data_IF_922476042002
#
_entry.id   IF_922476042002
#
_cell.length_a   1.000
_cell.length_b   1.000
_cell.length_c   1.000
_cell.angle_alpha   90.00
_cell.angle_beta   90.00
_cell.angle_gamma   90.00
#
_symmetry.space_group_name_H-M   'P 1'
#
loop_
_entity.id
_entity.type
_entity.pdbx_description
1 polymer ?
#
# COMPACT_ATOMS: atom_id res chain seq x y z
N UNK A 1 -25.50 28.93 -13.74
CA UNK A 1 -24.95 27.16 -13.40
C UNK A 1 -23.25 27.43 -13.65
N UNK A 2 -22.49 27.07 -12.79
CA UNK A 2 -21.33 27.07 -13.38
C UNK A 2 -20.89 25.61 -14.44
N UNK A 3 -20.35 26.53 -15.76
CA UNK A 3 -19.97 25.27 -16.60
C UNK A 3 -19.53 23.91 -16.20
N UNK A 4 -20.26 22.70 -16.29
CA UNK A 4 -19.59 21.46 -15.66
C UNK A 4 -18.44 21.28 -17.06
N UNK A 5 -17.27 21.27 -16.45
CA UNK A 5 -16.03 20.62 -17.09
C UNK A 5 -15.57 19.51 -16.41
N UNK A 6 -14.46 18.92 -16.42
CA UNK A 6 -13.71 18.25 -15.49
C UNK A 6 -12.80 18.61 -14.69
N UNK A 7 -12.70 20.12 -14.55
CA UNK A 7 -12.15 20.39 -13.33
C UNK A 7 -13.68 20.67 -12.25
N UNK A 8 -14.93 21.07 -12.36
CA UNK A 8 -15.49 21.21 -11.81
C UNK A 8 -16.32 19.77 -10.87
N UNK A 9 -16.20 18.42 -12.15
CA UNK A 9 -16.80 17.42 -11.54
C UNK A 9 -15.63 17.22 -10.42
N UNK A 10 -14.27 16.54 -11.25
CA UNK A 10 -12.96 16.70 -10.31
C UNK A 10 -12.90 17.08 -8.80
N UNK A 11 -13.18 18.57 -8.69
CA UNK A 11 -13.45 18.92 -7.34
C UNK A 11 -14.78 18.44 -6.81
N UNK A 12 -15.70 18.71 -7.72
CA UNK A 12 -17.10 17.80 -6.65
C UNK A 12 -16.89 16.36 -5.99
N UNK A 13 -15.90 15.36 -6.72
CA UNK A 13 -15.56 14.24 -6.36
C UNK A 13 -14.95 14.35 -4.88
N UNK A 14 -13.76 15.11 -5.12
CA UNK A 14 -13.01 15.39 -3.79
C UNK A 14 -13.56 15.69 -2.97
N UNK A 15 -14.29 16.93 -2.81
CA UNK A 15 -15.44 17.37 -1.71
C UNK A 15 -16.65 16.52 -1.31
N UNK A 16 -16.74 15.30 -2.39
CA UNK A 16 -17.61 14.44 -1.75
C UNK A 16 -16.97 13.35 -1.27
N UNK A 17 -15.70 13.16 -1.85
CA UNK A 17 -14.98 11.54 -0.70
C UNK A 17 -14.49 12.39 0.61
N UNK A 18 -13.90 13.55 0.95
CA UNK A 18 -14.08 13.94 1.75
C UNK A 18 -14.88 14.09 2.85
N UNK A 19 -15.94 14.43 2.58
CA UNK A 19 -17.19 13.71 3.26
C UNK A 19 -17.51 13.11 3.73
N UNK A 20 -17.74 12.30 2.92
CA UNK A 20 -17.46 10.33 2.80
C UNK A 20 -16.56 9.72 3.51
N UNK A 21 -15.21 10.58 4.48
CA UNK A 21 -14.43 9.47 5.01
C UNK A 21 -14.57 8.63 6.19
N UNK A 22 -15.83 9.12 7.28
CA UNK A 22 -16.41 8.42 7.98
C UNK A 22 -17.25 7.69 7.86
N UNK A 23 -18.27 7.80 6.81
CA UNK A 23 -18.77 6.57 6.40
C UNK A 23 -17.91 5.40 5.49
N UNK A 24 -16.94 5.76 5.24
CA UNK A 24 -16.41 5.02 4.35
C UNK A 24 -15.47 3.91 5.63
N UNK A 25 -15.06 5.10 6.46
CA UNK A 25 -14.66 4.59 8.09
C UNK A 25 -15.43 3.17 8.70
N UNK A 26 -16.56 3.58 8.59
CA UNK A 26 -17.86 2.80 9.25
C UNK A 26 -17.89 1.65 8.37
N UNK A 27 -17.95 1.72 7.21
CA UNK A 27 -17.98 0.55 6.33
C UNK A 27 -16.76 -0.51 6.21
N UNK A 28 -15.88 0.08 6.28
CA UNK A 28 -14.47 -0.95 6.81
C UNK A 28 -14.48 -1.61 7.93
N UNK A 29 -14.92 -0.96 9.07
CA UNK A 29 -14.90 -1.37 10.75
C UNK A 29 -16.13 -2.85 10.56
N UNK A 30 -17.25 -2.55 10.15
CA UNK A 30 -18.31 -3.13 9.88
C UNK A 30 -18.47 -4.15 8.48
N UNK A 31 -17.70 -4.59 7.94
CA UNK A 31 -18.62 -5.31 6.62
C UNK A 31 -19.92 -6.49 7.07
N UNK A 32 -19.86 -6.77 5.79
CA UNK A 32 -21.16 -7.48 5.85
C UNK A 32 -20.30 -8.69 5.63
N UNK A 33 -19.58 -9.08 5.18
CA UNK A 33 -18.48 -10.34 4.72
C UNK A 33 -17.17 -10.18 5.78
N UNK A 34 -16.53 -10.83 5.56
CA UNK A 34 -15.45 -10.62 6.37
C UNK A 34 -14.37 -10.49 5.25
N UNK A 35 -13.36 -9.78 4.93
CA UNK A 35 -12.54 -9.55 3.45
C UNK A 35 -11.69 -10.27 3.51
N UNK A 36 -11.14 -10.97 4.37
CA UNK A 36 -10.19 -12.57 4.02
C UNK A 36 -10.93 -13.82 3.87
N UNK A 37 -11.73 -13.99 4.15
CA UNK A 37 -12.98 -14.82 3.55
C UNK A 37 -13.58 -14.54 2.20
N UNK A 38 -13.74 -13.64 2.34
CA UNK A 38 -14.19 -12.70 1.16
C UNK A 38 -13.11 -12.92 -0.09
N UNK A 39 -11.66 -12.66 0.45
CA UNK A 39 -10.80 -12.56 -0.81
C UNK A 39 -10.60 -14.24 -0.79
N UNK A 40 -10.41 -15.27 0.22
CA UNK A 40 -10.09 -16.49 0.01
C UNK A 40 -10.84 -16.98 -1.39
N UNK A 41 -12.25 -16.96 -1.28
CA UNK A 41 -13.52 -16.83 -2.12
C UNK A 41 -13.14 -16.74 -3.15
N UNK A 42 -12.51 -15.75 -3.30
CA UNK A 42 -12.24 -14.89 -4.80
C UNK A 42 -10.93 -15.54 -5.76
N UNK A 43 -10.57 -16.55 -4.77
CA UNK A 43 -9.04 -16.83 -5.14
C UNK A 43 -8.80 -17.37 -6.31
N UNK A 44 -9.54 -17.90 -7.38
CA UNK A 44 -9.75 -18.30 -8.48
C UNK A 44 -9.98 -17.26 -10.03
N UNK A 45 -11.17 -16.19 -9.16
CA UNK A 45 -11.34 -14.91 -10.26
C UNK A 45 -10.08 -13.90 -10.08
N UNK A 46 -8.79 -14.64 -8.86
CA UNK A 46 -8.27 -13.45 -8.82
C UNK A 46 -6.90 -14.17 -10.03
N UNK A 47 -6.46 -15.04 -9.84
CA UNK A 47 -5.92 -16.35 -10.59
C UNK A 47 -6.20 -15.97 -11.92
N UNK A 48 -7.44 -15.83 -12.89
CA UNK A 48 -7.90 -15.54 -14.28
C UNK A 48 -7.76 -14.07 -14.55
N UNK A 49 -8.11 -13.21 -13.57
CA UNK A 49 -8.17 -11.66 -13.86
C UNK A 49 -5.93 -11.03 -13.68
N UNK A 50 -5.60 -12.29 -13.45
CA UNK A 50 -3.88 -11.69 -13.53
C UNK A 50 -3.56 -12.67 -14.69
N UNK A 51 -4.29 -13.68 -15.41
CA UNK A 51 -3.42 -14.59 -16.50
C UNK A 51 -3.95 -13.47 -17.67
N UNK A 52 -5.15 -12.95 -17.47
CA UNK A 52 -6.18 -11.87 -18.99
C UNK A 52 -4.83 -10.55 -18.39
N UNK A 53 -4.42 -10.13 -17.34
CA UNK A 53 -3.55 -8.58 -17.62
C UNK A 53 -2.26 -9.35 -18.02
N UNK A 54 -1.59 -10.15 -18.11
CA UNK A 54 -0.43 -10.57 -18.61
C UNK A 54 -0.51 -11.06 -20.10
N UNK A 55 -2.06 -11.77 -20.72
CA UNK A 55 -1.81 -11.98 -21.79
C UNK A 55 -2.10 -10.35 -22.47
N UNK A 56 -2.63 -9.49 -21.96
CA UNK A 56 -3.23 -8.30 -22.30
C UNK A 56 -2.17 -7.31 -22.62
N UNK A 57 -1.10 -8.07 -21.74
CA UNK A 57 0.47 -6.87 -21.37
C UNK A 57 0.47 -5.81 -20.71
N UNK A 58 -1.08 -5.57 -19.78
CA UNK A 58 -1.36 -4.08 -19.20
C UNK A 58 -0.77 -3.67 -18.61
N UNK A 59 0.29 -4.40 -18.19
CA UNK A 59 1.29 -3.45 -17.46
C UNK A 59 2.12 -2.50 -18.15
N UNK A 60 2.55 -3.71 -19.00
CA UNK A 60 4.07 -2.86 -20.45
C UNK A 60 3.29 -2.08 -20.68
N UNK A 61 2.30 -1.98 -21.06
CA UNK A 61 0.73 -0.77 -22.11
C UNK A 61 1.15 0.39 -20.72
N UNK A 62 0.82 0.30 -19.31
CA UNK A 62 0.77 1.30 -18.33
C UNK A 62 2.51 2.20 -17.93
N UNK A 63 3.35 1.35 -18.34
CA UNK A 63 4.55 1.58 -17.94
C UNK A 63 5.05 2.88 -18.91
N UNK A 64 4.68 2.01 -20.46
CA UNK A 64 5.27 2.56 -21.39
C UNK A 64 4.36 4.64 -21.77
N UNK A 65 3.69 4.72 -20.56
CA UNK A 65 2.83 5.89 -20.71
C UNK A 65 3.49 6.89 -19.69
N UNK A 66 4.28 6.57 -18.84
CA UNK A 66 4.74 7.03 -17.49
C UNK A 66 5.98 7.56 -17.61
N UNK A 67 6.44 8.63 -17.10
CA UNK A 67 7.45 9.21 -17.44
C UNK A 67 8.06 9.16 -16.09
N UNK A 68 9.33 8.94 -16.10
CA UNK A 68 10.26 9.14 -14.46
C UNK A 68 10.04 10.32 -14.16
N UNK A 69 9.66 11.27 -14.66
CA UNK A 69 9.45 12.98 -13.60
C UNK A 69 8.02 12.72 -12.86
N UNK A 70 7.45 12.05 -13.66
CA UNK A 70 6.15 11.37 -12.92
C UNK A 70 5.96 11.05 -11.80
N UNK A 71 7.01 9.76 -11.87
CA UNK A 71 7.31 8.52 -11.00
C UNK A 71 7.98 9.31 -9.56
N UNK A 72 9.36 10.24 -9.66
CA UNK A 72 9.85 10.71 -8.97
C UNK A 72 9.01 12.16 -8.09
N UNK A 73 8.13 12.87 -9.20
CA UNK A 73 7.56 13.48 -8.62
C UNK A 73 6.41 12.99 -7.75
N UNK A 74 5.84 12.17 -8.00
CA UNK A 74 4.73 11.40 -7.31
C UNK A 74 5.38 10.41 -6.01
N UNK A 75 6.31 9.87 -5.89
CA UNK A 75 7.48 9.35 -4.72
C UNK A 75 7.56 10.09 -3.78
N UNK A 76 7.98 11.00 -4.40
CA UNK A 76 8.15 12.59 -3.26
C UNK A 76 6.85 13.42 -2.69
N UNK A 77 5.88 13.64 -3.48
CA UNK A 77 4.76 14.28 -2.46
C UNK A 77 4.12 13.36 -2.12
N UNK A 78 3.51 12.01 -2.54
CA UNK A 78 2.99 11.18 -2.01
C UNK A 78 3.43 10.48 -1.23
N UNK A 79 4.22 9.63 -1.55
CA UNK A 79 4.85 8.47 -0.61
C UNK A 79 5.91 8.71 0.30
N UNK A 80 6.54 9.85 0.53
CA UNK A 80 6.85 10.19 1.33
C UNK A 80 6.14 9.90 2.94
N UNK A 81 4.81 10.71 3.05
CA UNK A 81 4.00 11.07 3.91
C UNK A 81 3.46 9.39 4.06
N UNK A 82 3.08 8.56 3.09
CA UNK A 82 2.64 7.58 3.58
C UNK A 82 3.58 6.50 3.61
N UNK A 83 5.03 6.54 3.91
CA UNK A 83 6.23 5.61 4.14
C UNK A 83 6.31 5.54 5.86
N UNK A 84 6.19 6.71 5.94
CA UNK A 84 6.36 6.99 7.32
C UNK A 84 5.39 6.90 8.20
N UNK A 85 3.95 7.27 7.38
CA UNK A 85 2.87 6.56 8.53
C UNK A 85 2.47 5.09 8.20
N UNK A 86 3.05 4.01 7.26
CA UNK A 86 2.91 3.10 7.39
C UNK A 86 4.11 2.10 8.39
N UNK A 87 5.39 3.15 8.24
CA UNK A 87 6.24 2.16 9.10
C UNK A 87 5.88 2.42 10.67
N UNK A 88 5.46 3.49 11.10
CA UNK A 88 4.64 3.81 12.41
C UNK A 88 3.30 3.07 12.34
N UNK A 89 2.16 3.03 11.72
CA UNK A 89 1.49 1.91 11.82
C UNK A 89 2.33 0.23 11.83
N UNK A 90 3.32 -0.27 11.42
CA UNK A 90 4.04 -1.29 11.53
C UNK A 90 4.62 -0.93 12.88
N UNK A 91 4.95 -0.44 13.89
CA UNK A 91 6.12 -0.15 14.51
C UNK A 91 5.95 -1.56 16.21
N UNK A 92 4.36 -1.96 16.09
CA UNK A 92 4.38 -3.62 17.21
C UNK A 92 5.37 -4.32 16.65
N UNK A 93 4.84 -4.65 14.90
CA UNK A 93 5.41 -5.66 14.10
C UNK A 93 6.75 -5.52 14.48
N UNK A 94 7.38 -4.22 14.40
CA UNK A 94 8.82 -4.24 14.24
C UNK A 94 9.21 -4.46 15.32
N UNK A 95 8.60 -3.82 16.67
CA UNK A 95 9.39 -4.36 17.74
C UNK A 95 9.46 -5.98 18.10
N UNK A 96 8.43 -6.44 17.67
CA UNK A 96 7.85 -7.77 18.47
C UNK A 96 9.37 -8.39 17.76
N UNK A 97 9.25 -8.21 16.32
CA UNK A 97 10.32 -8.88 15.36
C UNK A 97 12.25 -9.15 15.94
N UNK A 98 12.29 -7.14 16.62
CA UNK A 98 13.51 -6.98 17.21
C UNK A 98 13.69 -7.32 18.57
N UNK A 99 12.46 -7.84 19.15
CA UNK A 99 12.75 -8.42 20.23
C UNK A 99 13.00 -10.03 20.31
N UNK A 100 12.42 -10.48 19.20
CA UNK A 100 13.20 -11.78 18.96
C UNK A 100 14.39 -12.19 18.66
N UNK A 101 14.91 -11.16 17.32
CA UNK A 101 15.96 -11.32 16.61
C UNK A 101 17.53 -10.41 17.37
N UNK A 102 17.05 -9.51 17.88
CA UNK A 102 18.46 -8.97 18.72
C UNK A 102 19.17 -9.54 19.80
N UNK A 103 18.47 -10.98 20.21
CA UNK A 103 19.30 -11.71 21.01
C UNK A 103 20.18 -12.48 20.04
N UNK A 104 20.10 -12.66 19.24
CA UNK A 104 20.98 -13.58 18.59
C UNK A 104 21.59 -12.54 17.74
N UNK A 105 21.48 -11.53 17.17
CA UNK A 105 22.49 -10.36 16.50
C UNK A 105 23.58 -10.33 17.72
N UNK A 106 23.64 -10.19 18.66
CA UNK A 106 24.25 -10.03 19.91
C UNK A 106 25.19 -11.07 20.25
N UNK A 107 24.54 -11.99 20.14
CA UNK A 107 24.96 -13.60 20.68
C UNK A 107 26.34 -13.92 19.52
N UNK A 108 25.78 -14.18 18.31
CA UNK A 108 26.66 -13.65 16.91
C UNK A 108 27.64 -13.19 17.03
N UNK A 109 27.81 -11.41 17.27
CA UNK A 109 28.55 -10.21 17.62
C UNK A 109 29.65 -10.73 18.46
N UNK A 110 29.13 -11.09 19.70
CA UNK A 110 30.19 -12.03 21.02
C UNK A 110 30.83 -12.65 20.24
N UNK A 111 30.61 -13.49 19.26
CA UNK A 111 31.23 -14.48 18.88
C UNK A 111 32.76 -14.17 17.80
N UNK A 112 31.97 -13.51 17.29
CA UNK A 112 33.07 -12.70 16.39
C UNK A 112 34.04 -11.74 17.06
N UNK A 113 33.58 -11.27 17.69
CA UNK A 113 34.54 -10.39 18.60
C UNK A 113 35.54 -11.23 19.60
N UNK A 114 35.12 -12.25 19.81
CA UNK A 114 36.10 -13.31 20.67
C UNK A 114 37.06 -14.24 19.79
N UNK A 115 37.13 -13.66 18.20
CA UNK A 115 37.71 -14.37 17.48
C UNK A 115 39.49 -13.83 17.73
N UNK A 116 40.57 -14.44 16.81
CA UNK A 116 41.82 -14.17 17.55
C UNK A 116 42.15 -13.57 16.04
N UNK A 117 42.32 -12.57 15.47
CA UNK A 117 43.37 -12.18 14.55
C UNK A 117 43.68 -13.11 13.32
#
# INVERSE_FOLDING_TARGET
MPKINAAFIAKKQVENAKRSTEAYRQGVLNPIRGAATAALAAADKRAEAVRRSLDNKTWEKAMSTISDDYVKRKSAEVGSARYAGGVEAAKDKTENFWNKWAPHLEEVRSKIEAMPD
#
